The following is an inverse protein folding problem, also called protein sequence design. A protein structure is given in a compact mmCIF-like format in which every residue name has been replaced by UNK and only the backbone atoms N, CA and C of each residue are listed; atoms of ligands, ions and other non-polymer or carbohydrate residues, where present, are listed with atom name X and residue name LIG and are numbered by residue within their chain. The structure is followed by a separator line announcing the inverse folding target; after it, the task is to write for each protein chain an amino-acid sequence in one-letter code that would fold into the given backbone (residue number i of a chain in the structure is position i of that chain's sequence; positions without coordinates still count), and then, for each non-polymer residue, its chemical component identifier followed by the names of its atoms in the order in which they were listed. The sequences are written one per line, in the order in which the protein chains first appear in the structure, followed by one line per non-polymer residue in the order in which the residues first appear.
data_IF_068502279460
#
_entry.id   IF_068502279460
#
_cell.length_a   1.000
_cell.length_b   1.000
_cell.length_c   1.000
_cell.angle_alpha   90.00
_cell.angle_beta   90.00
_cell.angle_gamma   90.00
#
_symmetry.space_group_name_H-M   'P 1'
#
loop_
_entity.id
_entity.type
_entity.pdbx_description
1 polymer ?
#
# COMPACT_ATOMS: atom_id res chain seq x y z
N UNK A 1 -29.90 18.69 9.97
CA UNK A 1 -29.35 19.16 11.32
C UNK A 1 -28.64 19.83 11.74
N UNK A 2 -28.11 20.46 12.76
CA UNK A 2 -27.28 21.42 13.48
C UNK A 2 -25.81 20.57 13.67
N UNK A 3 -24.44 21.03 13.06
CA UNK A 3 -23.48 20.41 13.40
C UNK A 3 -22.65 21.91 13.98
N UNK A 4 -21.76 21.70 15.74
CA UNK A 4 -20.97 22.32 16.25
C UNK A 4 -20.06 21.81 15.83
N UNK A 5 -18.92 22.49 15.39
CA UNK A 5 -17.53 22.15 15.14
C UNK A 5 -16.58 23.34 15.53
N UNK A 6 -14.83 23.01 15.48
CA UNK A 6 -14.07 24.19 15.36
C UNK A 6 -14.21 24.99 13.98
N UNK A 7 -14.22 26.28 14.38
CA UNK A 7 -14.23 27.44 13.33
C UNK A 7 -13.13 26.97 12.19
N UNK A 8 -12.09 26.42 12.48
CA UNK A 8 -11.11 25.53 11.38
C UNK A 8 -11.71 24.42 10.43
N UNK A 9 -12.70 24.09 10.99
CA UNK A 9 -12.81 22.76 10.53
C UNK A 9 -14.31 23.22 9.49
N UNK A 10 -14.95 23.92 9.94
CA UNK A 10 -15.97 24.71 9.01
C UNK A 10 -16.17 24.67 7.88
N UNK A 11 -15.01 25.05 7.16
CA UNK A 11 -14.95 24.55 5.80
C UNK A 11 -15.19 23.52 5.07
N UNK A 12 -14.53 22.63 5.71
CA UNK A 12 -14.48 21.04 5.75
C UNK A 12 -15.72 20.39 5.59
N UNK A 13 -16.37 20.63 6.44
CA UNK A 13 -17.68 19.92 6.77
C UNK A 13 -18.68 20.56 5.99
N UNK A 14 -18.60 22.13 5.48
CA UNK A 14 -18.99 22.81 4.41
C UNK A 14 -19.19 21.95 3.17
N UNK A 15 -18.12 21.84 2.88
CA UNK A 15 -17.38 21.15 1.55
C UNK A 15 -18.25 19.84 1.36
N UNK A 16 -17.98 19.28 2.39
CA UNK A 16 -18.44 17.85 2.66
C UNK A 16 -20.35 17.56 2.67
N UNK A 17 -20.63 18.50 2.73
CA UNK A 17 -22.31 18.53 2.74
C UNK A 17 -22.45 19.26 1.93
N UNK A 18 -22.15 20.02 0.87
CA UNK A 18 -22.45 20.15 -0.61
C UNK A 18 -21.83 19.43 -1.78
N UNK A 19 -21.27 18.24 -1.24
CA UNK A 19 -21.11 17.38 -2.26
C UNK A 19 -20.09 18.43 -3.46
N UNK A 20 -19.11 19.00 -2.22
CA UNK A 20 -17.99 19.88 -3.02
C UNK A 20 -16.14 19.17 -2.90
N UNK A 21 -16.15 17.96 -1.73
CA UNK A 21 -14.94 17.41 -1.74
C UNK A 21 -14.90 16.11 -2.57
N UNK A 22 -13.94 15.99 -3.58
CA UNK A 22 -13.71 15.46 -4.23
C UNK A 22 -13.18 13.63 -3.47
N UNK A 23 -13.70 12.88 -3.89
CA UNK A 23 -12.97 11.16 -3.22
C UNK A 23 -11.99 11.42 -3.91
N UNK A 24 -10.97 10.79 -3.12
CA UNK A 24 -9.61 10.29 -3.48
C UNK A 24 -9.28 9.21 -2.79
N UNK A 25 -8.19 8.65 -3.43
CA UNK A 25 -7.24 7.19 -3.18
C UNK A 25 -6.78 7.40 -1.99
N UNK A 26 -6.83 6.57 -0.58
CA UNK A 26 -6.00 6.46 -0.02
C UNK A 26 -5.21 5.25 -0.36
N UNK A 27 -5.05 4.39 -1.23
CA UNK A 27 -4.53 3.27 -1.02
C UNK A 27 -2.73 3.52 -1.23
N UNK A 28 -2.09 4.47 -1.28
CA UNK A 28 -0.76 4.51 -1.77
C UNK A 28 -0.27 4.30 -0.01
N UNK A 29 -0.76 4.65 1.14
CA UNK A 29 -0.45 4.15 1.88
C UNK A 29 -0.18 3.16 2.84
N UNK A 30 -1.36 1.87 2.12
CA UNK A 30 -1.05 0.83 2.32
C UNK A 30 -1.40 -0.01 1.00
N UNK A 31 -0.40 0.30 -0.06
CA UNK A 31 -0.12 -0.64 -0.73
C UNK A 31 0.69 -1.74 -0.77
N UNK A 32 1.61 -1.34 0.09
CA UNK A 32 3.05 -2.67 0.36
C UNK A 32 1.88 -3.71 1.43
N UNK A 33 1.08 -3.66 1.96
CA UNK A 33 0.42 -4.56 3.00
C UNK A 33 -1.14 -4.69 1.79
N UNK A 34 -1.52 -4.08 0.86
CA UNK A 34 -2.20 -4.71 -0.14
C UNK A 34 -1.49 -5.20 -1.12
N UNK A 35 -0.41 -5.15 -1.80
CA UNK A 35 0.38 -6.54 -2.47
C UNK A 35 0.96 -7.69 -2.03
N UNK A 36 1.18 -7.26 -0.43
CA UNK A 36 1.98 -8.94 0.18
C UNK A 36 0.46 -9.52 0.15
N UNK A 37 -1.11 -9.54 0.48
CA UNK A 37 -1.93 -10.18 0.32
C UNK A 37 -2.23 -10.65 -0.76
N UNK A 38 -2.28 -9.80 -1.71
CA UNK A 38 -2.64 -10.47 -3.57
C UNK A 38 -1.21 -11.05 -3.76
N UNK A 39 0.05 -11.04 -3.38
CA UNK A 39 0.91 -12.18 -3.56
C UNK A 39 0.22 -13.67 -2.79
N UNK A 40 -0.06 -13.39 -1.33
CA UNK A 40 -0.17 -14.38 -1.15
C UNK A 40 -1.52 -15.03 -1.32
N UNK A 41 -2.36 -14.68 -2.05
CA UNK A 41 -3.69 -15.41 -2.82
C UNK A 41 -3.32 -15.68 -3.90
N UNK A 42 -1.90 -15.52 -4.30
CA UNK A 42 -1.64 -16.33 -5.61
C UNK A 42 -1.97 -15.33 -6.76
N UNK A 43 -2.56 -14.08 -6.74
CA UNK A 43 -3.34 -13.57 -7.81
C UNK A 43 -2.14 -12.93 -8.51
N UNK A 44 -1.21 -12.37 -7.86
CA UNK A 44 0.56 -11.62 -8.90
C UNK A 44 1.26 -12.37 -8.23
N UNK A 45 2.40 -12.51 -9.35
CA UNK A 45 3.11 -13.36 -9.23
C UNK A 45 5.01 -12.70 -9.35
N UNK A 46 4.41 -11.52 -10.81
CA UNK A 46 5.52 -10.88 -10.95
C UNK A 46 5.31 -9.46 -10.88
N UNK A 47 5.74 -8.59 -11.17
CA UNK A 47 5.89 -6.84 -10.64
C UNK A 47 5.00 -6.40 -12.14
N UNK A 48 4.98 -7.28 -13.52
CA UNK A 48 3.67 -6.96 -14.43
C UNK A 48 2.89 -7.24 -13.69
N UNK A 49 2.17 -8.28 -13.29
CA UNK A 49 1.14 -8.81 -12.89
C UNK A 49 0.50 -7.73 -11.90
N UNK A 50 1.40 -7.61 -10.99
CA UNK A 50 1.19 -6.52 -10.10
C UNK A 50 0.70 -5.06 -10.52
N UNK A 51 1.80 -4.76 -11.49
CA UNK A 51 1.55 -3.24 -11.81
C UNK A 51 0.03 -3.39 -12.83
N UNK A 52 -0.39 -4.85 -13.26
CA UNK A 52 -1.52 -4.80 -14.15
C UNK A 52 -2.96 -4.76 -12.71
N UNK A 53 -2.27 -5.39 -11.78
CA UNK A 53 -3.47 -5.38 -11.14
C UNK A 53 -4.01 -4.06 -10.24
N UNK A 54 -2.88 -2.97 -10.04
CA UNK A 54 -3.17 -2.07 -10.13
C UNK A 54 -4.10 -0.63 -10.90
N UNK A 55 -3.99 -1.38 -11.82
CA UNK A 55 -4.90 -0.94 -12.72
C UNK A 55 -6.22 -0.99 -13.04
N UNK A 56 -6.42 -1.93 -11.79
CA UNK A 56 -8.06 -2.26 -11.57
C UNK A 56 -8.52 -1.76 -10.66
N UNK A 57 -7.54 -0.91 -9.93
CA UNK A 57 -7.86 -0.02 -8.56
C UNK A 57 -8.42 1.56 -9.05
N UNK A 58 -8.71 1.64 -7.21
CA UNK A 58 -9.48 3.41 -7.68
C UNK A 58 -8.07 4.30 -7.61
N UNK A 59 -6.92 3.87 -7.47
CA UNK A 59 -5.66 4.39 -7.12
C UNK A 59 -5.76 5.27 -8.66
N UNK A 60 -5.40 3.96 -9.52
CA UNK A 60 -5.37 3.95 -11.04
C UNK A 60 -5.79 5.48 -11.74
N UNK A 61 -7.56 4.93 -11.42
CA UNK A 61 -8.59 6.12 -12.04
C UNK A 61 -7.93 7.69 -11.70
N UNK A 62 -7.98 7.61 -10.14
CA UNK A 62 -7.54 9.12 -9.73
C UNK A 62 -6.40 9.45 -10.16
N UNK A 63 -5.41 8.81 -10.18
CA UNK A 63 -3.99 9.20 -10.89
C UNK A 63 -3.65 9.66 -12.49
N UNK A 64 -5.04 9.32 -13.17
CA UNK A 64 -5.01 9.38 -14.66
C UNK A 64 -5.63 11.09 -14.03
N UNK A 65 -7.01 11.14 -13.78
CA UNK A 65 -7.91 12.05 -13.72
C UNK A 65 -7.03 13.17 -12.79
N UNK A 66 -6.03 13.37 -12.44
CA UNK A 66 -6.33 14.21 -11.26
C UNK A 66 -4.43 14.14 -10.75
N UNK A 67 -3.38 14.41 -12.00
CA UNK A 67 -1.81 13.41 -11.80
C UNK A 67 -1.44 14.20 -10.85
N UNK A 68 -1.64 15.92 -10.47
CA UNK A 68 -0.37 16.62 -9.93
C UNK A 68 -0.87 16.58 -8.38
N UNK A 69 -2.07 16.02 -7.71
CA UNK A 69 -2.25 15.19 -6.60
C UNK A 69 -1.52 13.88 -6.19
N UNK A 70 -1.31 13.29 -6.86
CA UNK A 70 -0.11 12.07 -6.68
C UNK A 70 1.10 12.20 -7.07
N UNK A 71 1.71 13.47 -7.43
CA UNK A 71 2.80 13.52 -8.07
C UNK A 71 3.08 12.60 -9.37
N UNK A 72 2.24 12.85 -9.99
CA UNK A 72 2.72 12.52 -11.35
C UNK A 72 2.68 14.22 -12.19
N UNK A 73 3.54 13.89 -12.94
CA UNK A 73 3.72 15.40 -13.92
C UNK A 73 2.89 15.05 -14.85
N UNK A 74 2.43 16.44 -15.74
CA UNK A 74 1.53 16.36 -17.00
C UNK A 74 2.35 15.82 -18.18
N UNK A 75 3.66 16.13 -18.12
CA UNK A 75 4.67 15.66 -19.24
C UNK A 75 4.95 14.36 -19.33
N UNK A 76 5.04 13.81 -18.36
CA UNK A 76 5.12 11.91 -18.05
C UNK A 76 3.77 11.30 -18.60
N UNK A 77 2.51 12.45 -18.14
CA UNK A 77 1.26 11.74 -18.72
C UNK A 77 1.80 11.82 -20.53
N UNK A 78 1.95 12.54 -21.06
CA UNK A 78 1.97 12.63 -22.30
C UNK A 78 3.10 11.81 -22.64
N UNK A 79 4.18 11.59 -22.33
CA UNK A 79 4.67 10.15 -22.65
C UNK A 79 4.28 9.15 -22.20
N UNK A 80 3.77 8.82 -21.28
CA UNK A 80 3.09 7.50 -20.52
C UNK A 80 1.82 7.80 -20.48
N UNK A 81 0.68 7.59 -21.42
CA UNK A 81 -0.69 7.88 -21.36
C UNK A 81 -1.45 7.07 -20.19
N UNK A 82 -0.89 5.99 -20.11
CA UNK A 82 -1.58 4.65 -19.15
C UNK A 82 -0.62 4.60 -17.42
N UNK A 83 0.39 5.82 -17.74
CA UNK A 83 1.37 5.49 -16.83
C UNK A 83 1.92 3.89 -16.01
N UNK A 84 2.36 3.69 -17.17
CA UNK A 84 2.64 1.74 -16.84
C UNK A 84 3.85 2.14 -16.02
N UNK A 85 5.13 3.16 -16.35
CA UNK A 85 6.63 3.18 -15.79
C UNK A 85 5.71 3.24 -14.25
N UNK A 86 4.84 4.73 -14.35
CA UNK A 86 4.63 4.90 -12.30
C UNK A 86 4.27 3.74 -11.98
N UNK A 87 3.54 2.76 -12.27
CA UNK A 87 2.72 1.71 -11.73
C UNK A 87 3.80 0.84 -11.33
N UNK A 88 4.90 0.71 -12.67
CA UNK A 88 6.07 -0.35 -12.02
C UNK A 88 7.20 0.03 -10.65
N UNK A 89 7.32 1.53 -11.01
CA UNK A 89 7.99 2.24 -9.81
C UNK A 89 7.38 1.83 -8.36
N UNK A 90 6.10 2.37 -8.52
CA UNK A 90 5.17 1.82 -7.43
C UNK A 90 5.31 0.91 -6.94
N UNK A 91 5.08 -0.26 -7.68
CA UNK A 91 5.15 -1.96 -7.01
C UNK A 91 6.73 -2.39 -6.78
N UNK A 92 7.59 -1.54 -7.63
CA UNK A 92 9.07 -1.99 -7.29
C UNK A 92 9.06 -1.11 -5.63
N UNK A 93 9.19 -0.07 -5.49
CA UNK A 93 9.04 0.63 -4.02
C UNK A 93 8.56 -0.42 -3.15
N UNK A 94 7.43 -1.20 -3.32
CA UNK A 94 6.36 -1.81 -2.32
C UNK A 94 7.08 -2.86 -2.26
N UNK A 95 7.29 -3.69 -2.77
CA UNK A 95 8.10 -4.87 -3.38
C UNK A 95 9.50 -4.68 -2.27
N UNK A 96 10.32 -4.26 -2.36
CA UNK A 96 11.36 -3.90 -2.02
C UNK A 96 11.30 -3.31 -0.52
N UNK A 97 10.05 -2.96 0.28
CA UNK A 97 9.85 -3.15 1.44
C UNK A 97 9.18 -3.91 1.63
N UNK A 98 8.46 -4.58 1.21
CA UNK A 98 8.13 -6.10 1.56
C UNK A 98 9.42 -7.18 1.90
N UNK A 99 10.03 -7.28 1.13
CA UNK A 99 11.62 -7.86 0.94
C UNK A 99 12.81 -7.48 2.26
N UNK A 100 12.50 -6.13 2.44
CA UNK A 100 13.02 -5.84 3.51
C UNK A 100 12.48 -6.32 5.07
N UNK A 101 11.39 -6.62 4.88
CA UNK A 101 10.42 -7.11 6.10
C UNK A 101 10.23 -8.52 5.96
N UNK A 102 11.16 -9.29 5.16
CA UNK A 102 10.86 -10.73 4.98
C UNK A 102 9.95 -11.29 4.83
N UNK A 103 8.69 -10.80 4.08
CA UNK A 103 7.40 -10.58 4.26
C UNK A 103 7.25 -11.35 2.69
N UNK A 104 8.09 -11.52 1.75
CA UNK A 104 8.41 -11.77 0.81
C UNK A 104 9.70 -11.92 0.18
N UNK A 105 9.90 -12.56 -0.75
CA UNK A 105 11.18 -12.77 -1.50
C UNK A 105 10.82 -12.05 -2.73
N UNK A 106 11.56 -11.32 -3.07
CA UNK A 106 11.66 -9.96 -4.50
C UNK A 106 13.60 -10.38 -5.61
N UNK A 107 12.85 -11.29 -6.33
CA UNK A 107 14.13 -11.36 -7.38
C UNK A 107 14.52 -9.85 -8.18
N UNK A 108 15.24 -9.05 -8.22
CA UNK A 108 15.19 -8.14 -9.33
C UNK A 108 15.45 -8.32 -10.34
N UNK A 109 15.97 -9.77 -10.27
CA UNK A 109 16.30 -9.46 -12.04
C UNK A 109 15.22 -9.93 -13.17
N UNK A 110 14.73 -11.10 -11.97
CA UNK A 110 13.32 -11.88 -12.95
C UNK A 110 11.98 -11.32 -12.93
N UNK A 111 12.05 -10.03 -11.60
CA UNK A 111 10.73 -8.91 -11.37
C UNK A 111 9.30 -10.50 -10.65
N UNK A 112 10.11 -11.28 -10.01
CA UNK A 112 9.46 -12.40 -9.67
C UNK A 112 9.35 -12.08 -7.87
N UNK A 113 8.24 -12.91 -7.80
CA UNK A 113 7.57 -12.69 -5.85
C UNK A 113 7.55 -14.45 -5.84
N UNK A 114 8.15 -14.67 -4.40
CA UNK A 114 7.61 -15.52 -3.70
C UNK A 114 7.47 -15.57 -2.52
N UNK A 115 6.07 -16.23 -1.89
CA UNK A 115 5.43 -15.85 -0.86
C UNK A 115 6.03 -16.72 0.59
N UNK A 116 5.86 -15.81 1.71
CA UNK A 116 7.36 -16.66 2.56
C UNK A 116 5.62 -17.07 3.45
N UNK A 117 6.10 -17.97 4.75
CA UNK A 117 5.09 -17.77 5.98
C UNK A 117 5.05 -16.54 6.38
N UNK A 118 6.09 -15.25 6.80
CA UNK A 118 5.56 -14.90 7.48
C UNK A 118 4.90 -13.60 6.28
N UNK A 119 4.35 -13.39 5.05
CA UNK A 119 3.44 -12.85 4.13
C UNK A 119 2.23 -13.81 4.45
N UNK A 120 2.07 -14.65 4.81
CA UNK A 120 1.04 -15.06 4.89
C UNK A 120 0.44 -14.86 6.05
N UNK A 121 0.89 -14.98 7.15
CA UNK A 121 0.65 -14.53 8.64
C UNK A 121 0.02 -13.03 8.42
N UNK A 122 0.89 -11.92 7.94
CA UNK A 122 0.67 -11.13 7.62
C UNK A 122 -0.52 -10.75 6.66
N UNK A 123 -0.72 -11.49 5.99
CA UNK A 123 -2.51 -10.79 5.18
C UNK A 123 -3.49 -11.69 5.77
N UNK A 124 -3.34 -13.03 6.62
CA UNK A 124 -4.26 -13.25 7.15
C UNK A 124 -4.49 -12.77 8.22
N UNK A 125 -3.77 -12.15 9.25
CA UNK A 125 -4.43 -11.38 10.23
C UNK A 125 -4.91 -10.07 9.75
N UNK A 126 -4.35 -9.49 8.35
CA UNK A 126 -4.22 -7.94 8.39
C UNK A 126 -3.36 -7.41 9.48
N UNK A 127 -1.89 -7.77 9.20
CA UNK A 127 -0.99 -6.80 10.40
C UNK A 127 -0.21 -6.30 9.34
N UNK A 128 0.65 -5.24 9.69
CA UNK A 128 1.16 -4.31 8.78
C UNK A 128 2.69 -5.21 8.72
N UNK A 129 2.81 -5.20 7.30
CA UNK A 129 4.89 -5.46 7.22
C UNK A 129 5.90 -4.91 8.13
N UNK A 130 5.51 -3.81 8.83
CA UNK A 130 6.45 -3.11 9.89
C UNK A 130 6.12 -4.05 11.48
N UNK A 131 5.10 -4.66 11.75
CA UNK A 131 5.07 -5.19 12.79
C UNK A 131 5.14 -6.36 12.84
N UNK A 132 4.84 -7.38 11.62
CA UNK A 132 5.42 -8.28 11.22
C UNK A 132 7.51 -8.30 11.51
N UNK A 133 7.79 -7.23 10.11
CA UNK A 133 9.54 -6.84 10.92
C UNK A 133 10.00 -6.83 11.85
N UNK A 134 9.23 -6.15 12.89
CA UNK A 134 9.12 -5.76 14.80
C UNK A 134 8.90 -7.12 15.35
N UNK A 135 7.77 -8.00 15.13
CA UNK A 135 7.99 -9.50 15.43
C UNK A 135 9.75 -10.17 15.46
N UNK A 136 9.50 -10.68 13.93
CA UNK A 136 10.61 -11.36 13.39
C UNK A 136 11.92 -10.49 14.09
N UNK A 137 12.49 -9.63 14.58
CA UNK A 137 13.57 -8.84 15.21
C UNK A 137 13.65 -9.03 16.50
N UNK A 138 12.21 -9.02 17.28
CA UNK A 138 12.22 -9.11 18.67
C UNK A 138 11.61 -10.66 19.68
N UNK A 139 10.76 -11.37 18.49
CA UNK A 139 10.61 -13.13 19.41
C UNK A 139 11.94 -14.26 18.95
N UNK A 140 11.94 -14.35 20.73
CA UNK A 140 13.23 -15.36 20.72
C UNK A 140 12.57 -16.80 21.46
N UNK A 141 13.14 -17.59 21.05
CA UNK A 141 12.50 -18.84 22.06
C UNK A 141 12.50 -19.00 23.38
N UNK A 142 13.38 -17.83 23.79
CA UNK A 142 13.73 -18.03 25.49
C UNK A 142 12.84 -16.78 25.86
N UNK A 143 11.84 -15.61 25.33
CA UNK A 143 11.31 -14.93 25.79
C UNK A 143 10.18 -15.56 26.69
N UNK A 144 10.25 -14.52 28.10
CA UNK A 144 9.34 -14.53 29.39
C UNK A 144 7.92 -13.59 29.02
N UNK A 145 6.90 -14.19 29.72
CA UNK A 145 5.43 -13.43 29.76
C UNK A 145 5.51 -12.09 29.40
N UNK A 146 6.26 -11.44 30.48
CA UNK A 146 6.20 -10.34 30.65
C UNK A 146 6.89 -9.89 29.40
N UNK A 147 8.02 -10.10 28.76
CA UNK A 147 8.56 -9.60 27.56
C UNK A 147 7.93 -9.45 26.30
N UNK A 148 6.90 -11.20 26.17
CA UNK A 148 5.78 -10.88 25.50
C UNK A 148 4.84 -9.67 25.16
N UNK A 149 4.58 -9.44 26.41
CA UNK A 149 3.51 -8.17 26.73
C UNK A 149 4.17 -6.85 25.87
N UNK A 150 5.43 -7.04 25.99
CA UNK A 150 6.22 -5.73 25.73
C UNK A 150 6.72 -5.31 24.51
N UNK A 151 5.94 -6.49 24.09
CA UNK A 151 6.79 -6.89 22.59
C UNK A 151 4.77 -6.23 21.51
N UNK A 152 4.13 -7.00 22.31
CA UNK A 152 3.00 -6.51 22.01
C UNK A 152 2.17 -4.98 21.96
#
# INVERSE_FOLDING_TARGET
GILITSHSELQYYLSLMNQQLPIESQMISKLVDNLNAEIVLGTVQNIREAAEWLSYTYLYVRMIKEPQLYGVSNESLLVDKYLLQRRLDLIHSAAIQLDKSHLIRYDRKTGNFQVTEHGRIASHYYCTHETIAMYNQLLKPTLSEIDLFRIF
#
